data_IF_076996998551
#
_entry.id   IF_076996998551
#
_cell.length_a   1.000
_cell.length_b   1.000
_cell.length_c   1.000
_cell.angle_alpha   90.00
_cell.angle_beta   90.00
_cell.angle_gamma   90.00
#
_symmetry.space_group_name_H-M   'P 1'
#
loop_
_entity.id
_entity.type
_entity.pdbx_description
1 polymer ?
#
# COMPACT_ATOMS: atom_id res chain seq x y z
N UNK A 1 33.24 7.83 13.03
CA UNK A 1 33.33 8.74 11.93
C UNK A 1 32.83 8.10 10.46
N UNK A 2 33.84 6.77 10.30
CA UNK A 2 33.36 6.33 8.32
C UNK A 2 31.74 5.70 8.30
N UNK A 3 31.14 5.42 8.99
CA UNK A 3 29.45 5.23 9.05
C UNK A 3 28.66 6.24 8.61
N UNK A 4 28.95 7.19 9.49
CA UNK A 4 28.09 8.46 8.85
C UNK A 4 28.38 8.76 7.79
N UNK A 5 29.80 8.84 6.90
CA UNK A 5 30.00 9.18 5.72
C UNK A 5 29.44 8.25 4.37
N UNK A 6 29.53 7.30 4.80
CA UNK A 6 28.77 5.92 4.08
C UNK A 6 26.96 6.46 4.14
N UNK A 7 26.52 6.41 4.84
CA UNK A 7 25.03 7.09 5.40
C UNK A 7 24.68 7.96 4.47
N UNK A 8 26.12 9.19 4.20
CA UNK A 8 25.13 10.63 4.00
C UNK A 8 24.92 10.67 2.52
N UNK A 9 25.86 9.39 1.90
CA UNK A 9 26.28 8.98 0.04
C UNK A 9 25.08 7.82 -0.99
N UNK A 10 24.82 7.30 0.50
CA UNK A 10 23.34 6.57 -0.04
C UNK A 10 22.03 7.13 -0.04
N UNK A 11 21.66 7.67 -1.46
CA UNK A 11 20.42 8.46 -1.29
C UNK A 11 19.16 7.11 -1.46
N UNK A 12 18.43 6.84 -0.37
CA UNK A 12 18.03 5.76 -0.51
C UNK A 12 16.89 6.00 -1.04
N UNK A 13 16.11 4.75 -1.54
CA UNK A 13 14.92 5.02 -2.38
C UNK A 13 13.84 4.65 -1.83
N UNK A 14 12.49 5.51 -2.07
CA UNK A 14 11.12 5.23 -0.88
C UNK A 14 10.11 5.15 -2.39
N UNK A 15 9.44 4.29 -2.36
CA UNK A 15 8.56 3.81 -3.57
C UNK A 15 7.42 4.56 -3.48
N UNK A 16 5.90 5.11 -4.20
CA UNK A 16 4.96 4.95 -3.72
C UNK A 16 4.13 5.10 -5.11
N UNK A 17 2.64 4.78 -5.21
CA UNK A 17 1.96 4.54 -5.89
C UNK A 17 1.42 6.10 -6.45
N UNK A 18 0.92 6.42 -7.67
CA UNK A 18 0.33 7.22 -8.07
C UNK A 18 -0.98 7.46 -8.01
N UNK A 19 -1.85 6.25 -7.93
CA UNK A 19 -3.22 5.92 -8.12
C UNK A 19 -3.63 6.48 -6.60
N UNK A 20 -3.22 5.68 -5.54
CA UNK A 20 -4.10 5.53 -4.20
C UNK A 20 -2.97 6.32 -3.50
N UNK A 21 -1.80 6.57 -3.69
CA UNK A 21 -0.94 7.29 -2.76
C UNK A 21 -0.45 6.61 -1.30
N UNK A 22 -0.37 5.06 -1.94
CA UNK A 22 0.48 4.16 -1.05
C UNK A 22 1.89 4.20 -1.19
N UNK A 23 2.55 3.83 0.16
CA UNK A 23 4.14 3.70 0.33
C UNK A 23 4.62 2.41 0.39
N UNK A 24 5.33 1.56 -0.45
CA UNK A 24 6.02 0.48 -0.11
C UNK A 24 6.87 0.54 1.21
N UNK A 25 6.47 -0.16 2.22
CA UNK A 25 6.90 -0.77 3.31
C UNK A 25 7.44 -2.23 2.96
N UNK A 26 9.21 -2.28 3.18
CA UNK A 26 9.74 -3.54 2.71
C UNK A 26 9.12 -4.52 3.70
N UNK A 27 9.04 -5.94 3.50
CA UNK A 27 9.57 -6.20 2.26
C UNK A 27 8.60 -6.34 0.56
N UNK A 28 7.12 -5.96 0.76
CA UNK A 28 6.00 -6.07 -0.09
C UNK A 28 4.61 -5.68 0.41
N UNK A 29 4.58 -4.51 1.19
CA UNK A 29 3.73 -3.81 1.92
C UNK A 29 3.21 -3.15 1.72
N UNK A 30 1.94 -2.23 1.40
CA UNK A 30 1.94 -1.01 0.93
C UNK A 30 0.74 -0.54 2.12
N UNK A 31 0.98 0.67 2.29
CA UNK A 31 0.21 1.73 3.64
C UNK A 31 0.37 2.97 3.04
N UNK A 32 -1.23 3.59 3.25
CA UNK A 32 -1.56 4.82 2.62
C UNK A 32 -0.46 5.99 3.42
N UNK A 33 -0.17 6.86 2.99
CA UNK A 33 0.09 7.75 3.88
C UNK A 33 0.55 8.73 3.22
N UNK A 34 -0.01 10.36 3.85
CA UNK A 34 0.04 11.76 3.59
C UNK A 34 1.43 12.49 3.39
N UNK A 35 1.76 13.02 2.99
CA UNK A 35 3.33 14.23 3.17
C UNK A 35 3.27 14.44 4.11
N UNK A 36 4.32 14.62 4.90
CA UNK A 36 4.89 14.52 6.19
C UNK A 36 4.46 14.27 7.52
N UNK A 37 3.43 13.29 7.10
CA UNK A 37 2.72 12.20 8.19
C UNK A 37 3.50 11.35 8.98
N UNK A 38 2.89 11.05 10.38
CA UNK A 38 3.61 10.02 11.15
C UNK A 38 3.52 9.03 10.63
N UNK A 39 3.08 8.53 10.06
CA UNK A 39 3.06 7.28 9.18
C UNK A 39 4.41 7.01 8.09
N UNK A 40 4.58 7.66 6.94
CA UNK A 40 5.71 8.02 6.28
C UNK A 40 7.16 8.49 6.86
N UNK A 41 7.29 8.19 8.23
CA UNK A 41 7.90 8.68 8.74
C UNK A 41 7.95 6.87 9.35
N UNK A 42 7.13 6.35 9.98
CA UNK A 42 7.58 5.14 10.45
C UNK A 42 8.44 4.23 9.01
N UNK A 43 7.22 4.20 7.90
CA UNK A 43 7.92 3.95 7.01
C UNK A 43 9.51 4.02 6.65
N UNK A 44 9.99 5.12 6.22
CA UNK A 44 11.19 5.41 6.17
C UNK A 44 12.38 5.07 7.40
N UNK A 45 11.66 5.12 8.89
CA UNK A 45 12.41 4.51 9.60
C UNK A 45 13.06 3.29 9.25
N UNK A 46 11.68 2.17 9.08
CA UNK A 46 11.98 0.77 9.20
C UNK A 46 12.77 0.38 7.78
N UNK A 47 12.71 1.74 6.83
CA UNK A 47 14.28 1.44 5.92
C UNK A 47 15.26 1.40 6.52
N UNK A 48 15.39 2.52 7.26
CA UNK A 48 16.92 2.79 7.75
C UNK A 48 17.10 2.08 8.65
N UNK A 49 16.11 1.23 9.46
CA UNK A 49 16.92 0.04 11.07
C UNK A 49 17.69 -0.81 10.45
N UNK A 50 18.09 -1.28 9.07
CA UNK A 50 19.07 -2.23 8.89
C UNK A 50 20.59 -1.82 8.79
N UNK A 51 20.61 -0.46 8.78
CA UNK A 51 22.02 0.25 8.67
C UNK A 51 21.97 0.63 10.02
N UNK A 52 20.82 1.15 10.71
CA UNK A 52 21.31 1.81 12.02
C UNK A 52 21.69 0.99 13.29
N UNK A 53 21.60 -0.20 13.14
CA UNK A 53 21.67 -1.61 14.21
C UNK A 53 22.56 -1.23 15.37
N UNK A 54 23.47 -0.40 15.26
CA UNK A 54 24.45 -0.32 16.34
C UNK A 54 24.12 1.07 17.22
N UNK A 55 23.37 2.19 16.50
CA UNK A 55 22.68 2.98 17.04
C UNK A 55 21.41 3.39 17.69
N UNK A 56 20.91 4.65 18.60
CA UNK A 56 19.99 4.59 19.25
C UNK A 56 19.51 6.33 19.05
N UNK A 57 18.33 5.86 17.83
CA UNK A 57 17.54 6.46 17.68
C UNK A 57 16.73 7.79 18.64
N UNK A 58 16.81 8.84 18.50
CA UNK A 58 16.55 9.93 19.86
C UNK A 58 15.65 10.81 19.21
N UNK A 59 15.28 11.02 18.09
CA UNK A 59 14.20 12.22 17.56
C UNK A 59 14.43 11.72 16.27
N UNK A 60 13.67 12.03 15.38
CA UNK A 60 13.12 12.15 14.12
C UNK A 60 12.41 13.15 13.34
N UNK A 61 12.85 14.02 12.56
CA UNK A 61 11.95 15.21 11.89
C UNK A 61 11.75 15.60 10.23
N UNK A 62 10.69 15.55 9.78
CA UNK A 62 11.17 16.50 8.61
C UNK A 62 11.72 17.55 8.15
N UNK A 63 12.33 17.42 7.02
CA UNK A 63 12.91 18.96 7.18
C UNK A 63 11.85 18.85 5.59
N UNK A 64 11.45 20.35 5.68
CA UNK A 64 10.51 21.06 4.49
C UNK A 64 11.59 21.45 3.32
N UNK A 65 11.27 20.29 2.00
CA UNK A 65 11.67 20.72 0.72
C UNK A 65 10.30 21.07 -0.17
N UNK A 66 10.83 21.16 -1.07
CA UNK A 66 9.87 21.64 -2.55
C UNK A 66 9.02 20.57 -3.02
N UNK A 67 7.64 20.88 -2.91
CA UNK A 67 6.28 19.76 -3.16
C UNK A 67 7.15 18.99 -4.56
N UNK A 68 7.29 19.79 -5.50
CA UNK A 68 8.01 19.31 -6.94
C UNK A 68 9.01 18.38 -7.03
N UNK A 69 9.70 18.31 -5.78
CA UNK A 69 11.36 17.77 -5.48
C UNK A 69 11.60 16.22 -5.71
N UNK A 70 10.13 15.50 -5.31
CA UNK A 70 10.60 14.06 -5.05
C UNK A 70 10.92 13.69 -4.42
N UNK A 71 11.82 14.36 -3.61
CA UNK A 71 12.37 14.04 -2.42
C UNK A 71 11.84 14.68 -1.28
N UNK A 72 12.48 13.37 -0.56
CA UNK A 72 12.30 13.69 1.24
C UNK A 72 12.97 13.74 1.99
N UNK A 73 13.93 14.93 2.92
CA UNK A 73 14.73 14.79 3.95
C UNK A 73 14.41 14.77 4.89
N UNK A 74 14.81 14.09 6.16
CA UNK A 74 14.68 13.71 7.08
C UNK A 74 15.87 13.56 8.01
N UNK A 75 15.76 14.61 9.26
CA UNK A 75 16.56 15.11 10.12
C UNK A 75 16.62 14.19 11.64
N UNK A 76 17.71 13.22 11.32
CA UNK A 76 17.59 12.47 12.38
C UNK A 76 18.35 12.55 13.67
N UNK A 77 18.55 12.35 14.42
CA UNK A 77 19.19 12.94 15.95
C UNK A 77 19.63 11.56 16.57
N UNK A 78 20.43 11.22 16.55
CA UNK A 78 21.27 9.61 16.89
C UNK A 78 22.30 9.72 18.31
N UNK A 79 22.08 9.00 18.77
CA UNK A 79 23.06 8.69 20.31
C UNK A 79 23.77 7.68 20.15
N UNK A 80 25.14 7.81 19.94
CA UNK A 80 26.37 6.42 20.51
C UNK A 80 26.87 6.50 21.57
N UNK A 81 26.54 5.52 22.39
CA UNK A 81 28.28 5.27 23.23
C UNK A 81 29.68 5.02 22.84
N UNK A 82 30.31 5.78 23.16
CA UNK A 82 31.80 5.73 23.30
C UNK A 82 32.49 4.96 24.40
N UNK A 83 33.67 4.74 23.86
CA UNK A 83 34.30 3.89 24.80
C UNK A 83 34.30 5.33 26.15
N UNK A 84 34.62 4.54 27.12
CA UNK A 84 34.29 5.15 28.65
C UNK A 84 32.92 5.83 28.96
N UNK A 85 31.65 5.31 28.61
CA UNK A 85 30.45 6.08 28.98
C UNK A 85 30.25 7.30 28.41
N UNK A 86 30.81 7.86 27.67
CA UNK A 86 30.65 8.90 27.07
C UNK A 86 29.15 8.90 25.58
N UNK A 87 28.00 9.56 26.08
CA UNK A 87 27.32 9.28 25.15
C UNK A 87 27.57 10.65 23.77
N UNK A 88 27.89 10.34 22.96
CA UNK A 88 28.30 11.33 21.89
C UNK A 88 26.73 11.54 20.94
N UNK A 89 25.85 12.51 20.85
CA UNK A 89 24.90 12.91 20.02
C UNK A 89 24.96 13.64 18.96
N UNK A 90 24.29 13.16 17.64
CA UNK A 90 24.94 13.50 15.92
C UNK A 90 23.95 13.51 15.70
N UNK A 91 23.81 14.71 14.92
CA UNK A 91 22.42 15.66 13.97
C UNK A 91 23.32 14.58 12.43
N UNK A 92 22.08 14.00 11.62
CA UNK A 92 22.74 14.42 9.97
C UNK A 92 21.21 14.09 9.49
N UNK A 93 21.74 14.30 8.32
CA UNK A 93 20.15 14.34 7.24
C UNK A 93 20.38 13.80 6.11
N UNK A 94 19.59 13.05 6.17
CA UNK A 94 19.00 11.51 5.00
C UNK A 94 18.33 12.13 3.86
N UNK A 95 18.95 11.91 2.57
CA UNK A 95 17.79 12.46 1.88
C UNK A 95 17.11 11.05 0.78
N UNK A 96 15.64 10.82 0.79
CA UNK A 96 15.01 10.10 0.47
C UNK A 96 14.53 10.21 -1.56
N UNK A 97 15.17 9.75 -2.24
CA UNK A 97 14.63 10.06 -3.19
C UNK A 97 13.37 8.98 -3.52
N UNK A 98 12.06 9.84 -4.33
CA UNK A 98 10.91 9.19 -4.01
C UNK A 98 10.38 8.69 -5.33
N UNK A 99 10.06 7.38 -6.04
CA UNK A 99 10.13 6.82 -6.82
C UNK A 99 8.55 6.65 -6.71
N UNK A 100 8.13 6.22 -8.37
CA UNK A 100 6.74 5.57 -8.42
C UNK A 100 6.97 4.35 -8.93
N UNK A 101 6.14 3.80 -8.26
CA UNK A 101 5.81 1.96 -8.70
C UNK A 101 4.52 1.55 -8.28
N UNK A 102 3.79 1.10 -9.21
CA UNK A 102 2.21 1.17 -8.91
C UNK A 102 2.14 -0.44 -8.43
N UNK A 103 1.22 0.07 -7.15
CA UNK A 103 0.96 -0.91 -6.39
C UNK A 103 -0.19 -2.22 -6.89
N UNK A 104 0.27 -3.66 -6.44
CA UNK A 104 -0.42 -4.82 -6.39
C UNK A 104 -1.98 -4.95 -6.62
N UNK A 105 -2.77 -4.17 -6.10
CA UNK A 105 -4.06 -3.87 -5.87
C UNK A 105 -4.64 -2.71 -7.77
N UNK A 106 -3.44 -1.47 -7.75
CA UNK A 106 -3.85 -0.66 -8.63
C UNK A 106 -3.43 -1.31 -9.94
N UNK A 107 -2.47 -2.14 -9.86
CA UNK A 107 -2.06 -3.22 -11.24
C UNK A 107 -3.48 -4.47 -11.76
N UNK A 108 -3.82 -4.44 -10.71
CA UNK A 108 -4.96 -5.83 -11.17
C UNK A 108 -6.03 -4.71 -11.14
N UNK A 109 -6.69 -3.57 -10.78
CA UNK A 109 -7.65 -2.98 -11.41
C UNK A 109 -7.02 -2.09 -12.77
N UNK A 110 -6.26 -2.06 -13.09
CA UNK A 110 -5.90 -1.46 -14.44
C UNK A 110 -5.63 -2.35 -15.56
N UNK A 111 -5.22 -4.03 -14.67
CA UNK A 111 -5.50 -5.59 -15.62
C UNK A 111 -6.63 -6.06 -15.23
N UNK A 112 -8.02 -5.06 -16.82
CA UNK A 112 -9.39 -5.29 -16.25
C UNK A 112 -9.65 -6.88 -15.99
N UNK A 113 -9.09 -8.03 -16.03
CA UNK A 113 -9.80 -8.92 -16.24
C UNK A 113 -9.38 -10.46 -15.01
N UNK A 114 -9.42 -9.45 -13.72
CA UNK A 114 -8.60 -10.12 -12.73
C UNK A 114 -9.99 -10.35 -11.21
N UNK A 115 -10.34 -11.49 -11.88
CA UNK A 115 -11.30 -11.98 -10.70
C UNK A 115 -11.21 -13.08 -10.22
N UNK A 116 -11.56 -12.99 -8.67
CA UNK A 116 -10.91 -14.22 -7.78
C UNK A 116 -11.80 -15.38 -7.90
N UNK A 117 -13.13 -15.19 -7.84
CA UNK A 117 -14.23 -16.09 -7.77
C UNK A 117 -15.53 -15.83 -9.00
N UNK A 118 -16.37 -16.46 -9.20
CA UNK A 118 -16.92 -16.47 -10.38
C UNK A 118 -17.98 -17.46 -9.34
N UNK A 119 -19.87 -16.39 -9.61
CA UNK A 119 -20.70 -17.26 -9.37
C UNK A 119 -21.81 -17.39 -10.48
N UNK A 120 -21.98 -18.67 -11.11
CA UNK A 120 -22.79 -18.50 -12.12
C UNK A 120 -24.00 -19.06 -11.95
N UNK A 121 -25.35 -18.48 -12.16
CA UNK A 121 -26.53 -18.70 -12.11
C UNK A 121 -27.18 -18.95 -13.32
N UNK A 122 -27.85 -20.24 -13.79
CA UNK A 122 -28.26 -20.95 -14.96
C UNK A 122 -29.79 -21.47 -14.60
N UNK A 123 -30.79 -20.73 -15.54
CA UNK A 123 -31.96 -21.40 -15.41
C UNK A 123 -32.20 -21.84 -16.80
N UNK A 124 -32.53 -23.16 -16.54
CA UNK A 124 -32.57 -24.34 -17.94
C UNK A 124 -34.40 -23.79 -18.25
N UNK A 125 -35.19 -23.13 -18.38
CA UNK A 125 -36.46 -23.09 -18.58
C UNK A 125 -36.60 -21.73 -20.33
N UNK A 126 -37.39 -22.02 -21.05
CA UNK A 126 -38.04 -20.94 -21.60
C UNK A 126 -38.65 -19.29 -21.38
N UNK A 127 -39.51 -19.48 -20.16
CA UNK A 127 -39.95 -18.55 -19.17
C UNK A 127 -38.62 -17.99 -18.17
N UNK A 128 -37.97 -17.31 -18.31
CA UNK A 128 -36.74 -16.38 -17.11
C UNK A 128 -37.41 -15.66 -15.89
N UNK A 129 -39.55 -15.89 -16.11
CA UNK A 129 -39.44 -15.11 -14.89
C UNK A 129 -38.77 -14.78 -13.46
N UNK A 130 -38.50 -16.02 -12.74
CA UNK A 130 -37.79 -16.65 -11.28
C UNK A 130 -36.22 -15.61 -11.89
N UNK A 131 -35.48 -15.69 -12.52
CA UNK A 131 -34.18 -14.84 -13.03
C UNK A 131 -34.42 -12.97 -12.71
N UNK A 132 -35.71 -13.15 -13.38
CA UNK A 132 -35.88 -11.66 -13.51
C UNK A 132 -36.17 -10.71 -12.05
N UNK A 133 -37.17 -12.20 -10.93
CA UNK A 133 -37.15 -11.41 -9.78
C UNK A 133 -35.95 -11.57 -8.76
N UNK A 134 -35.31 -12.61 -9.48
CA UNK A 134 -33.90 -12.47 -8.68
C UNK A 134 -33.25 -11.18 -8.70
N UNK A 135 -33.12 -10.79 -10.36
CA UNK A 135 -32.46 -9.31 -10.36
C UNK A 135 -32.67 -8.56 -9.25
N UNK A 136 -33.92 -8.17 -9.28
CA UNK A 136 -35.01 -7.06 -8.61
C UNK A 136 -34.73 -7.18 -7.20
N UNK A 137 -34.64 -9.01 -6.77
CA UNK A 137 -34.28 -9.12 -4.77
C UNK A 137 -32.58 -8.36 -4.52
N UNK A 138 -31.70 -8.62 -5.95
CA UNK A 138 -30.10 -8.49 -5.90
C UNK A 138 -29.95 -6.84 -6.01
N UNK A 139 -30.96 -6.15 -6.28
CA UNK A 139 -31.29 -4.81 -6.40
C UNK A 139 -31.99 -4.30 -5.06
N UNK A 140 -32.91 -4.71 -4.35
CA UNK A 140 -33.53 -5.13 -3.47
C UNK A 140 -32.63 -4.72 -1.74
N UNK A 141 -31.76 -5.95 -2.14
CA UNK A 141 -31.18 -6.14 -0.88
C UNK A 141 -29.35 -5.24 -1.27
N UNK A 142 -29.08 -4.68 -2.13
CA UNK A 142 -28.15 -4.04 -2.45
C UNK A 142 -26.77 -5.00 -2.59
N UNK A 143 -26.91 -6.18 -2.80
CA UNK A 143 -25.84 -7.36 -3.01
C UNK A 143 -24.98 -7.24 -3.89
N UNK A 144 -25.03 -6.27 -5.54
CA UNK A 144 -24.45 -6.07 -6.20
C UNK A 144 -23.44 -5.44 -5.77
N UNK A 145 -23.45 -4.17 -4.92
CA UNK A 145 -22.04 -3.70 -4.18
C UNK A 145 -20.73 -4.50 -3.76
N UNK A 146 -20.62 -5.54 -4.04
CA UNK A 146 -19.44 -6.38 -3.59
C UNK A 146 -19.29 -7.12 -5.08
N UNK A 147 -19.84 -6.83 -5.86
CA UNK A 147 -19.61 -7.86 -7.39
C UNK A 147 -18.87 -6.58 -8.30
N UNK A 148 -17.45 -6.90 -8.86
CA UNK A 148 -16.62 -6.56 -9.65
C UNK A 148 -17.38 -6.24 -10.97
N UNK A 149 -17.89 -7.17 -11.47
CA UNK A 149 -18.54 -7.22 -12.65
C UNK A 149 -19.49 -8.25 -12.87
N UNK A 150 -20.88 -7.86 -13.55
CA UNK A 150 -21.80 -8.85 -13.68
C UNK A 150 -21.97 -9.07 -15.35
N UNK A 151 -22.02 -9.84 -15.96
CA UNK A 151 -22.36 -10.84 -17.14
C UNK A 151 -23.62 -11.12 -17.39
N UNK A 152 -24.59 -10.97 -18.37
CA UNK A 152 -25.73 -11.40 -19.00
C UNK A 152 -24.97 -12.69 -20.17
N UNK A 153 -26.11 -13.33 -19.89
CA UNK A 153 -25.62 -14.53 -20.32
C UNK A 153 -26.85 -15.39 -20.73
N UNK A 154 -26.91 -16.03 -22.62
CA UNK A 154 -28.33 -16.90 -22.71
C UNK A 154 -28.72 -17.30 -22.06
N UNK A 155 -28.47 -18.30 -21.04
CA UNK A 155 -29.21 -18.88 -19.98
C UNK A 155 -28.91 -18.74 -18.68
N UNK A 156 -28.59 -17.24 -18.41
CA UNK A 156 -28.53 -16.70 -17.02
C UNK A 156 -27.64 -15.56 -16.87
N UNK A 157 -27.00 -15.68 -15.85
CA UNK A 157 -26.05 -14.21 -15.08
C UNK A 157 -24.90 -14.46 -14.06
N UNK A 158 -23.70 -14.04 -14.14
CA UNK A 158 -22.31 -14.30 -14.35
C UNK A 158 -21.74 -13.29 -12.84
N UNK A 159 -21.82 -13.77 -11.66
CA UNK A 159 -21.60 -12.52 -10.97
C UNK A 159 -20.06 -12.70 -10.70
N UNK A 160 -19.11 -12.06 -10.90
CA UNK A 160 -17.85 -11.69 -10.88
C UNK A 160 -17.29 -11.29 -9.55
N UNK A 161 -16.80 -11.61 -8.24
CA UNK A 161 -15.55 -11.19 -7.20
C UNK A 161 -14.52 -10.77 -7.20
N UNK A 162 -14.43 -9.95 -6.23
CA UNK A 162 -12.66 -9.47 -6.22
C UNK A 162 -12.13 -10.26 -5.21
N UNK A 163 -12.83 -10.38 -4.23
CA UNK A 163 -12.13 -11.39 -2.82
C UNK A 163 -12.66 -12.71 -3.31
N UNK A 164 -11.88 -14.32 -2.98
CA UNK A 164 -12.20 -15.08 -2.62
C UNK A 164 -13.03 -15.18 -1.12
N UNK A 165 -14.21 -14.66 -0.67
CA UNK A 165 -14.57 -15.13 0.19
C UNK A 165 -15.44 -16.07 0.02
N UNK A 166 -15.60 -17.43 0.40
CA UNK A 166 -16.84 -18.13 0.02
C UNK A 166 -18.21 -17.65 1.06
N UNK A 167 -18.96 -17.20 0.13
CA UNK A 167 -20.05 -16.58 0.59
C UNK A 167 -21.32 -18.12 0.56
N UNK A 168 -20.67 -18.05 2.15
CA UNK A 168 -21.86 -19.15 2.23
C UNK A 168 -21.28 -20.38 3.59
N UNK A 169 -20.64 -20.07 4.50
CA UNK A 169 -20.29 -20.69 5.80
C UNK A 169 -20.06 -19.80 6.97
N UNK A 170 -21.38 -19.72 7.40
CA UNK A 170 -21.19 -19.02 9.08
C UNK A 170 -21.06 -20.18 9.72
#
# INVERSE_FOLDING_TARGET
>A
MVLCFILALLSDRAFMCKFCNRWLIPPNGWLHAERESKELLSILLKKLKPTMTKVRLTDASFLWTEPHSKRVKLKLTIQKEVLTGAVLQQVFIVEFIVMNQMCDDCRRAEAKDFWRACVQVRQKCEFKKTLFYLEQLVLKHSAHLNTTTIKPVPTGVDFFYAKCRTPGIH
#
